data_IF_794952225485
#
_entry.id   IF_794952225485
#
_cell.length_a   1.000
_cell.length_b   1.000
_cell.length_c   1.000
_cell.angle_alpha   90.00
_cell.angle_beta   90.00
_cell.angle_gamma   90.00
#
_symmetry.space_group_name_H-M   'P 1'
#
loop_
_entity.id
_entity.type
_entity.pdbx_description
1 polymer ?
#
# COMPACT_ATOMS: atom_id res chain seq x y z
N UNK A 1 0.04 -16.88 7.89
CA UNK A 1 -0.38 -16.44 8.89
C UNK A 1 -2.09 -17.06 9.65
N UNK A 2 -2.05 -17.31 10.70
CA UNK A 2 -3.11 -18.40 11.34
C UNK A 2 -3.66 -17.78 12.59
N UNK A 3 -3.65 -16.42 12.01
CA UNK A 3 -4.95 -15.57 12.60
C UNK A 3 -6.57 -16.30 12.37
N UNK A 4 -6.86 -17.69 13.20
CA UNK A 4 -8.34 -18.31 12.79
C UNK A 4 -9.86 -17.59 13.07
N UNK A 5 -9.40 -16.04 13.62
CA UNK A 5 -10.32 -15.42 14.21
C UNK A 5 -11.22 -14.72 12.95
N UNK A 6 -10.27 -13.96 11.92
CA UNK A 6 -10.90 -13.44 11.12
C UNK A 6 -9.74 -13.14 9.77
N UNK A 7 -10.51 -13.14 8.75
CA UNK A 7 -9.73 -13.03 7.46
C UNK A 7 -9.98 -11.47 7.02
N UNK A 8 -9.89 -10.15 7.97
CA UNK A 8 -9.59 -8.91 8.29
C UNK A 8 -8.91 -8.62 8.38
N UNK A 9 -7.29 -9.38 8.42
CA UNK A 9 -5.95 -8.87 8.16
C UNK A 9 -5.24 -9.58 7.43
N UNK A 10 -4.07 -8.90 6.94
CA UNK A 10 -2.69 -8.98 6.47
C UNK A 10 -1.68 -9.89 7.02
N UNK A 11 -0.94 -10.63 6.38
CA UNK A 11 0.45 -11.20 6.80
C UNK A 11 1.43 -10.62 8.05
N UNK A 12 1.42 -8.99 7.85
CA UNK A 12 1.62 -8.15 9.01
C UNK A 12 0.44 -7.37 9.30
N UNK A 13 0.31 -6.92 10.59
CA UNK A 13 -0.50 -5.86 10.89
C UNK A 13 -0.47 -5.59 12.38
N UNK A 14 -0.57 -4.26 12.29
CA UNK A 14 -0.59 -3.20 13.53
C UNK A 14 -1.68 -2.38 14.06
N UNK A 15 -1.42 -2.07 15.05
CA UNK A 15 -3.02 -1.16 15.19
C UNK A 15 -2.43 0.53 16.61
N UNK A 16 -2.27 1.28 16.17
CA UNK A 16 -1.88 2.58 16.96
C UNK A 16 -2.98 2.81 17.85
N UNK A 17 -3.36 1.91 18.84
CA UNK A 17 -4.48 2.42 19.61
C UNK A 17 -4.10 3.91 20.12
N UNK A 18 -2.86 3.96 20.89
CA UNK A 18 -2.59 4.84 21.64
C UNK A 18 -1.03 5.69 21.58
N UNK A 19 -1.26 7.30 21.41
CA UNK A 19 0.62 7.83 21.12
C UNK A 19 1.18 7.68 22.37
N UNK A 20 2.29 7.41 22.32
CA UNK A 20 3.23 7.78 23.39
C UNK A 20 4.20 8.75 23.20
N UNK A 21 4.48 9.45 23.76
CA UNK A 21 5.49 10.10 24.13
C UNK A 21 6.74 10.24 24.16
N UNK A 22 7.29 10.38 23.13
CA UNK A 22 8.74 9.59 22.88
C UNK A 22 10.14 10.46 22.96
N UNK A 23 11.14 10.37 23.48
CA UNK A 23 12.63 10.72 23.32
C UNK A 23 12.82 10.01 21.81
N UNK A 24 13.70 10.73 20.66
CA UNK A 24 13.93 10.10 19.37
C UNK A 24 15.41 9.82 19.82
N UNK A 25 16.04 9.01 19.99
CA UNK A 25 17.28 8.34 20.32
C UNK A 25 18.40 8.96 19.80
N UNK A 26 18.39 9.73 19.03
CA UNK A 26 18.98 11.06 18.34
C UNK A 26 18.85 12.36 18.64
N UNK A 27 17.65 12.83 19.38
CA UNK A 27 17.14 14.18 19.48
C UNK A 27 17.45 14.33 20.84
N UNK A 28 18.00 15.44 21.16
CA UNK A 28 18.13 16.27 22.57
C UNK A 28 16.75 16.98 22.63
N UNK A 29 16.15 16.73 21.49
CA UNK A 29 14.64 18.07 21.40
C UNK A 29 13.79 17.70 22.29
N UNK A 30 12.45 18.82 22.38
CA UNK A 30 11.43 18.24 22.74
C UNK A 30 10.42 16.76 22.76
N UNK A 31 10.17 16.34 23.74
CA UNK A 31 9.71 14.78 23.78
C UNK A 31 8.49 15.33 22.46
N UNK A 32 8.38 14.22 21.53
CA UNK A 32 7.37 14.31 20.53
C UNK A 32 5.94 13.10 20.67
N UNK A 33 4.86 13.48 20.15
CA UNK A 33 3.90 12.65 19.79
C UNK A 33 4.19 11.69 18.58
N UNK A 34 5.05 12.13 17.90
CA UNK A 34 5.09 11.19 16.34
C UNK A 34 6.54 10.53 16.22
N UNK A 35 6.34 9.31 16.57
CA UNK A 35 7.52 7.98 16.45
C UNK A 35 8.31 7.90 15.35
N UNK A 36 9.47 7.42 15.67
CA UNK A 36 10.49 6.87 14.37
C UNK A 36 9.96 6.07 13.75
N UNK A 37 9.96 6.42 12.31
CA UNK A 37 9.07 5.50 11.45
C UNK A 37 9.75 3.71 11.54
N UNK A 38 9.12 2.90 12.05
CA UNK A 38 9.12 1.59 11.92
C UNK A 38 9.62 0.86 10.47
N UNK A 39 10.69 0.12 10.29
CA UNK A 39 10.95 0.14 8.47
C UNK A 39 10.79 -1.60 8.85
N UNK A 40 10.00 -1.84 7.42
CA UNK A 40 9.40 -3.68 7.14
C UNK A 40 10.21 -3.28 5.74
N UNK A 41 12.05 -4.36 5.57
CA UNK A 41 12.07 -4.36 4.65
C UNK A 41 13.21 -5.97 4.00
N UNK A 42 13.20 -5.92 3.03
CA UNK A 42 13.87 -7.37 2.76
C UNK A 42 13.43 -8.88 3.29
N UNK A 43 11.71 -8.69 3.21
CA UNK A 43 11.05 -9.97 3.53
C UNK A 43 10.58 -10.27 2.02
N UNK A 44 10.34 -11.98 2.31
CA UNK A 44 9.31 -12.78 1.75
C UNK A 44 7.96 -13.77 2.74
N UNK A 45 7.12 -12.87 1.79
CA UNK A 45 5.60 -12.72 3.03
C UNK A 45 4.92 -12.82 2.28
N UNK A 46 4.30 -14.28 2.74
CA UNK A 46 3.59 -14.87 2.16
C UNK A 46 1.84 -15.00 2.82
N UNK A 47 1.21 -14.28 2.34
CA UNK A 47 -0.53 -13.99 2.67
C UNK A 47 -1.17 -15.20 2.50
N UNK A 48 -1.46 -16.51 2.75
CA UNK A 48 -2.02 -17.29 2.53
C UNK A 48 -3.36 -17.58 3.42
N UNK A 49 -4.41 -17.97 3.13
CA UNK A 49 -5.52 -18.46 3.75
C UNK A 49 -6.47 -17.02 3.82
N UNK A 50 -7.09 -16.43 3.05
CA UNK A 50 -7.92 -15.23 2.77
C UNK A 50 -7.58 -14.53 3.23
N UNK A 51 -6.67 -14.00 3.18
CA UNK A 51 -6.15 -12.83 4.15
C UNK A 51 -6.60 -11.38 3.74
N UNK A 52 -6.71 -10.28 4.03
CA UNK A 52 -7.34 -9.11 3.44
C UNK A 52 -6.46 -8.58 2.54
N UNK A 53 -4.99 -8.38 3.20
CA UNK A 53 -3.64 -7.43 2.75
C UNK A 53 -2.74 -8.49 2.93
N UNK A 54 -1.56 -7.69 1.92
CA UNK A 54 -0.35 -8.44 1.95
C UNK A 54 0.31 -8.03 3.81
N UNK A 55 -0.03 -6.23 3.87
CA UNK A 55 0.26 -5.73 4.92
C UNK A 55 -0.98 -4.77 5.55
N UNK A 56 -1.26 -5.15 6.69
CA UNK A 56 -2.49 -4.19 6.82
C UNK A 56 -1.74 -2.93 8.64
N UNK A 57 -1.80 -1.95 7.65
CA UNK A 57 -1.56 -0.60 8.71
C UNK A 57 -3.31 0.03 8.65
N UNK A 58 -3.78 -0.75 8.71
CA UNK A 58 -5.58 0.20 9.32
C UNK A 58 -5.19 0.51 11.01
N UNK A 59 -6.76 0.84 10.85
CA UNK A 59 -6.99 1.66 12.60
C UNK A 59 -5.96 2.60 13.48
N UNK A 60 -5.81 3.54 12.42
CA UNK A 60 -4.81 4.51 12.97
C UNK A 60 -3.29 4.27 13.06
N UNK A 61 -2.84 2.79 12.34
CA UNK A 61 -1.55 2.44 12.39
C UNK A 61 -0.94 3.57 11.25
N UNK A 62 0.66 4.03 11.92
CA UNK A 62 1.23 4.81 10.90
C UNK A 62 2.89 4.86 11.58
N UNK A 63 3.46 5.44 10.90
CA UNK A 63 5.29 5.79 10.57
C UNK A 63 5.39 4.25 10.11
N UNK A 64 5.27 3.64 9.09
CA UNK A 64 5.77 2.16 8.70
C UNK A 64 6.51 2.90 7.40
N UNK A 65 7.51 2.16 7.17
CA UNK A 65 8.59 2.35 6.50
C UNK A 65 8.57 0.66 5.29
N UNK A 66 7.67 0.60 4.48
CA UNK A 66 7.45 -1.20 4.19
C UNK A 66 8.05 -0.78 2.54
N UNK A 67 9.52 -1.57 2.56
CA UNK A 67 9.75 -1.16 1.53
C UNK A 67 11.37 -2.45 1.09
N UNK A 68 11.18 -3.10 -0.57
CA UNK A 68 12.16 -3.57 -0.58
C UNK A 68 11.63 -5.07 -0.19
N UNK A 69 9.88 -5.43 -0.43
CA UNK A 69 9.84 -6.33 0.24
C UNK A 69 9.22 -7.66 -1.09
N UNK A 70 9.32 -8.45 -1.01
CA UNK A 70 8.30 -9.61 -1.98
C UNK A 70 7.45 -10.01 -1.15
N UNK A 71 5.44 -9.31 -1.89
CA UNK A 71 4.60 -10.21 -0.69
C UNK A 71 4.02 -11.28 -2.29
N UNK A 72 3.37 -12.38 -1.36
CA UNK A 72 3.18 -13.34 -2.45
C UNK A 72 1.36 -13.38 -1.74
N UNK A 73 0.69 -13.78 -2.68
CA UNK A 73 -0.90 -13.86 -1.86
C UNK A 73 -1.56 -12.97 -1.37
N UNK A 74 -2.39 -12.39 -1.68
CA UNK A 74 -3.24 -11.28 -0.87
C UNK A 74 -4.24 -10.72 -1.39
N UNK A 75 -5.25 -10.46 -0.76
CA UNK A 75 -6.35 -9.90 -1.71
C UNK A 75 -6.42 -8.20 -1.75
N UNK A 76 -5.55 -7.77 -0.99
CA UNK A 76 -4.92 -6.51 -0.92
C UNK A 76 -3.19 -6.16 -0.97
N UNK A 77 -2.59 -5.14 -1.70
CA UNK A 77 -0.93 -5.01 -0.94
C UNK A 77 -0.96 -4.66 0.11
N UNK A 78 -1.21 -3.36 0.15
CA UNK A 78 -1.19 -2.14 1.08
C UNK A 78 -2.91 -2.20 1.88
N UNK A 79 -3.35 -2.47 2.69
CA UNK A 79 -4.48 -1.51 3.42
C UNK A 79 -4.26 -0.90 4.76
N UNK A 80 -4.88 0.28 4.75
CA UNK A 80 -5.01 1.41 5.46
C UNK A 80 -6.62 2.07 5.26
N UNK A 81 -7.41 1.57 5.69
CA UNK A 81 -8.75 1.97 5.00
C UNK A 81 -9.45 2.22 6.45
N UNK A 82 -9.16 2.40 7.15
CA UNK A 82 -9.51 2.77 8.59
C UNK A 82 -8.41 3.90 9.33
N UNK A 83 -8.00 4.73 9.19
CA UNK A 83 -7.48 5.98 8.71
C UNK A 83 -5.66 5.37 9.42
N UNK A 84 -5.53 4.86 8.74
CA UNK A 84 -4.03 4.33 8.43
C UNK A 84 -3.10 5.48 7.90
N UNK A 85 -2.25 5.88 7.94
CA UNK A 85 -1.56 7.51 7.69
C UNK A 85 0.14 6.93 7.76
N UNK A 86 1.00 7.97 7.31
CA UNK A 86 1.99 8.03 7.33
C UNK A 86 2.24 6.31 7.26
N UNK A 87 2.10 5.81 6.01
CA UNK A 87 2.38 4.41 5.56
C UNK A 87 3.21 4.36 4.01
N UNK A 88 4.54 4.07 4.25
CA UNK A 88 4.96 4.63 2.67
C UNK A 88 5.55 3.05 2.53
N UNK A 89 4.73 2.85 1.35
CA UNK A 89 5.22 1.66 0.53
C UNK A 89 5.68 1.65 -0.63
N UNK A 90 7.18 1.70 -0.72
CA UNK A 90 7.88 2.09 -1.59
C UNK A 90 8.99 0.45 -2.63
N UNK A 91 9.10 0.27 -3.75
CA UNK A 91 9.76 -0.19 -4.17
C UNK A 91 9.62 -2.16 -4.14
N UNK A 92 8.29 -2.59 -3.26
CA UNK A 92 7.71 -3.49 -3.08
C UNK A 92 7.28 -4.26 -4.39
N UNK A 93 7.30 -5.78 -4.77
CA UNK A 93 6.34 -6.30 -5.17
C UNK A 93 5.40 -7.03 -4.80
N UNK A 94 4.20 -6.74 -5.05
CA UNK A 94 3.09 -7.63 -4.72
C UNK A 94 2.26 -8.65 -5.48
N UNK A 95 3.05 -9.42 -5.63
CA UNK A 95 2.70 -11.00 -6.65
C UNK A 95 1.23 -11.53 -6.04
N UNK A 96 0.41 -11.71 -7.09
CA UNK A 96 -1.16 -12.80 -7.60
C UNK A 96 -2.36 -12.15 -6.35
N UNK A 97 -2.24 -10.74 -6.94
CA UNK A 97 -3.21 -9.73 -5.90
C UNK A 97 -4.75 -10.22 -6.09
N UNK A 98 -5.18 -10.34 -4.92
CA UNK A 98 -6.89 -10.71 -5.67
C UNK A 98 -8.28 -9.45 -6.04
N UNK A 99 -7.45 -8.59 -5.85
CA UNK A 99 -8.45 -7.08 -5.99
C UNK A 99 -7.46 -6.30 -6.51
N UNK A 100 -6.67 -5.35 -5.23
CA UNK A 100 -6.37 -3.91 -5.70
C UNK A 100 -4.28 -4.29 -4.70
N UNK A 101 -3.84 -2.98 -5.36
CA UNK A 101 -2.57 -3.23 -4.55
C UNK A 101 -2.50 -2.10 -3.52
N UNK A 102 -3.49 -1.29 -3.44
CA UNK A 102 -3.32 -0.46 -2.42
C UNK A 102 -5.69 -0.09 -2.14
N UNK A 103 -5.44 0.07 -0.63
CA UNK A 103 -7.42 0.58 -0.70
C UNK A 103 -6.91 0.92 0.84
N UNK A 104 -7.84 2.04 0.55
CA UNK A 104 -7.89 3.33 1.65
C UNK A 104 -9.50 3.53 1.67
N UNK A 105 -10.18 3.28 1.82
CA UNK A 105 -11.83 3.50 1.45
C UNK A 105 -12.16 4.35 2.69
N UNK A 106 -11.76 5.33 3.55
CA UNK A 106 -11.92 6.14 4.48
C UNK A 106 -12.77 5.63 5.92
N UNK A 107 -11.83 6.02 6.69
CA UNK A 107 -12.12 5.56 8.07
C UNK A 107 -11.79 6.54 9.23
N UNK A 108 -10.76 7.71 8.60
CA UNK A 108 -10.58 8.74 9.74
C UNK A 108 -8.67 9.19 8.87
N UNK A 109 -9.41 9.60 8.00
CA UNK A 109 -7.92 9.85 7.12
C UNK A 109 -7.37 11.01 7.61
N UNK A 110 -5.86 11.31 8.08
CA UNK A 110 -5.70 12.54 8.59
C UNK A 110 -5.56 13.55 7.18
N UNK A 111 -6.36 14.05 7.42
CA UNK A 111 -6.60 15.80 6.71
C UNK A 111 -5.21 16.85 6.98
N UNK A 112 -4.43 15.99 6.47
CA UNK A 112 -3.18 16.90 6.72
C UNK A 112 -2.05 16.34 4.98
N UNK A 113 -1.78 16.83 4.59
CA UNK A 113 -0.82 17.03 3.53
C UNK A 113 0.58 16.51 4.00
N UNK A 114 1.13 16.33 5.01
CA UNK A 114 2.55 16.22 5.13
C UNK A 114 2.31 14.41 6.34
N UNK A 115 1.33 13.88 6.29
CA UNK A 115 0.51 12.72 6.97
C UNK A 115 0.35 11.42 6.06
N UNK A 116 0.01 11.82 5.18
CA UNK A 116 -0.49 11.22 4.57
C UNK A 116 0.58 9.68 3.64
N UNK A 117 -0.15 8.88 3.27
CA UNK A 117 0.40 7.41 2.66
C UNK A 117 0.70 7.81 1.59
N UNK A 118 1.70 6.90 1.75
CA UNK A 118 2.45 7.13 -0.02
C UNK A 118 2.42 5.40 -0.48
N UNK A 119 2.13 5.28 -1.74
CA UNK A 119 2.43 3.81 -2.28
C UNK A 119 2.86 4.27 -4.02
N UNK A 120 4.36 3.94 -3.86
CA UNK A 120 4.99 4.49 -5.34
C UNK A 120 6.44 3.23 -5.42
N UNK A 121 6.71 3.31 -6.66
CA UNK A 121 7.36 2.20 -7.58
C UNK A 121 7.54 0.74 -6.93
N UNK A 122 6.13 0.72 -6.62
CA UNK A 122 6.00 -0.70 -6.59
C UNK A 122 5.37 -1.77 -8.05
N UNK A 123 5.88 -2.86 -8.05
CA UNK A 123 5.32 -3.71 -8.46
C UNK A 123 3.88 -4.26 -8.73
N UNK A 124 2.71 -4.43 -8.89
CA UNK A 124 1.34 -4.82 -8.48
C UNK A 124 1.26 -5.96 -9.32
N UNK A 125 0.72 -7.14 -9.65
CA UNK A 125 0.44 -8.01 -9.92
C UNK A 125 -0.65 -8.44 -9.51
N UNK A 126 -1.69 -8.54 -10.55
CA UNK A 126 -3.62 -8.38 -9.66
C UNK A 126 -3.36 -9.69 -10.73
N UNK A 127 -3.76 -10.77 -10.01
CA UNK A 127 -4.21 -12.08 -10.38
C UNK A 127 -5.49 -12.29 -10.74
N UNK A 128 -6.33 -11.31 -10.40
CA UNK A 128 -7.45 -11.67 -10.96
C UNK A 128 -8.05 -10.62 -12.42
N UNK A 129 -9.09 -10.32 -13.00
CA UNK A 129 -9.68 -9.78 -14.15
C UNK A 129 -10.13 -8.00 -13.91
N UNK A 130 -9.85 -7.87 -12.23
CA UNK A 130 -10.09 -6.86 -11.31
C UNK A 130 -9.10 -5.14 -12.31
N UNK A 131 -10.24 -3.54 -12.72
CA UNK A 131 -9.44 -2.91 -13.44
C UNK A 131 -9.33 -1.90 -12.61
N UNK A 132 -9.64 -2.08 -11.24
CA UNK A 132 -9.32 -0.95 -10.12
C UNK A 132 -7.81 -1.44 -9.59
N UNK A 133 -6.83 -0.73 -9.75
CA UNK A 133 -5.20 -1.27 -8.71
C UNK A 133 -5.21 -0.73 -7.80
N UNK A 134 -6.09 0.44 -7.36
CA UNK A 134 -6.09 1.48 -6.17
C UNK A 134 -7.33 1.83 -6.03
N UNK A 135 -8.10 1.75 -4.43
CA UNK A 135 -9.00 1.22 -4.40
C UNK A 135 -9.28 2.75 -3.07
N UNK A 136 -9.41 3.94 -3.68
CA UNK A 136 -9.21 4.91 -2.48
C UNK A 136 -10.51 5.75 -2.08
N UNK A 137 -10.52 6.46 -1.42
CA UNK A 137 -11.72 7.64 -1.22
C UNK A 137 -11.72 8.88 -1.88
N UNK A 138 -13.09 9.00 -2.71
CA UNK A 138 -12.68 9.50 -4.28
C UNK A 138 -13.79 10.78 -3.92
N UNK A 139 -13.29 12.06 -3.90
CA UNK A 139 -14.20 13.90 -3.76
C UNK A 139 -15.57 13.77 -3.24
N UNK A 140 -16.36 12.88 -2.85
CA UNK A 140 -17.74 13.10 -2.38
C UNK A 140 -17.37 12.77 -0.97
N UNK A 141 -18.00 14.05 -0.52
CA UNK A 141 -17.60 14.09 1.21
C UNK A 141 -18.59 12.96 1.81
N UNK A 142 -19.21 11.91 1.52
CA UNK A 142 -19.64 11.17 2.16
C UNK A 142 -18.88 10.01 3.05
N UNK A 143 -17.70 10.10 1.54
CA UNK A 143 -16.35 9.10 2.09
C UNK A 143 -14.80 9.16 2.86
N UNK A 144 -15.06 10.87 3.84
CA UNK A 144 -13.89 10.79 4.37
C UNK A 144 -13.25 11.85 3.91
N UNK A 145 -12.68 12.00 2.65
CA UNK A 145 -11.57 12.48 2.03
C UNK A 145 -11.99 13.58 0.93
N UNK A 146 -12.10 15.09 1.54
CA UNK A 146 -12.53 16.35 1.33
C UNK A 146 -11.91 17.22 0.41
N UNK A 147 -10.40 16.84 0.62
CA UNK A 147 -9.54 17.80 -0.29
C UNK A 147 -8.54 16.71 -1.04
N UNK A 148 -7.47 17.40 -1.56
CA UNK A 148 -6.27 16.66 -2.00
C UNK A 148 -5.51 16.58 -0.89
N UNK A 149 -5.54 17.04 0.09
CA UNK A 149 -4.80 16.93 1.10
C UNK A 149 -4.69 15.63 1.93
N UNK A 150 -6.14 15.09 2.21
CA UNK A 150 -5.94 13.70 2.57
C UNK A 150 -5.63 12.36 1.75
N UNK A 151 -5.63 13.08 0.35
CA UNK A 151 -5.59 11.55 -1.25
C UNK A 151 -4.36 11.47 -0.13
N UNK A 152 -4.05 9.83 -0.32
CA UNK A 152 -2.59 9.38 -0.67
C UNK A 152 -1.91 9.52 -2.21
N UNK A 153 -0.38 9.34 -1.49
CA UNK A 153 0.55 9.65 -3.17
C UNK A 153 0.63 8.41 -3.54
N UNK A 154 0.15 8.38 -4.77
CA UNK A 154 0.46 7.35 -5.55
C UNK A 154 1.38 7.65 -6.77
N UNK A 155 1.97 7.14 -7.70
CA UNK A 155 2.96 7.15 -8.47
C UNK A 155 4.07 5.76 -8.99
N UNK A 156 4.33 5.96 -9.92
CA UNK A 156 5.60 5.23 -10.38
C UNK A 156 5.71 3.72 -10.44
N UNK A 157 4.06 3.28 -10.12
CA UNK A 157 3.76 2.18 -9.77
C UNK A 157 3.70 1.05 -11.19
N UNK A 158 4.23 -0.37 -11.34
CA UNK A 158 3.94 -0.90 -12.64
C UNK A 158 2.96 -1.77 -12.34
N UNK A 159 1.52 -1.76 -12.91
CA UNK A 159 0.89 -2.58 -12.57
C UNK A 159 0.27 -3.60 -14.01
N UNK A 160 0.63 -4.79 -13.06
CA UNK A 160 0.49 -5.97 -14.23
C UNK A 160 -1.22 -6.58 -13.99
N UNK A 161 -1.85 -6.52 -15.48
CA UNK A 161 -3.34 -7.22 -15.07
C UNK A 161 -3.29 -7.24 -16.65
N UNK A 162 -4.29 -8.05 -16.57
CA UNK A 162 -4.84 -9.40 -18.31
C UNK A 162 -5.53 -8.05 -18.96
N UNK A 163 -6.01 -7.00 -18.54
CA UNK A 163 -6.72 -6.41 -19.69
C UNK A 163 -5.71 -4.92 -20.17
N UNK A 164 -4.44 -4.97 -19.59
CA UNK A 164 -4.13 -3.57 -19.86
C UNK A 164 -4.42 -2.57 -19.68
N UNK A 165 -5.78 -2.13 -18.89
CA UNK A 165 -6.07 -0.88 -18.49
C UNK A 165 -6.48 -1.07 -17.38
N UNK A 166 -6.60 0.18 -16.55
CA UNK A 166 -6.87 0.30 -15.00
C UNK A 166 -7.30 2.01 -14.41
N UNK A 167 -8.27 1.75 -13.59
CA UNK A 167 -9.02 2.91 -13.20
C UNK A 167 -8.87 3.24 -11.38
N UNK A 168 -8.68 4.75 -11.30
CA UNK A 168 -8.65 5.19 -10.08
C UNK A 168 -9.86 6.21 -10.06
N UNK A 169 -10.62 6.15 -8.84
CA UNK A 169 -11.92 6.68 -9.22
C UNK A 169 -12.67 6.77 -10.20
N UNK A 170 -12.26 5.40 -10.28
CA UNK A 170 -13.82 5.59 -11.73
C UNK A 170 -13.47 6.03 -12.70
N UNK A 171 -12.19 6.68 -12.90
CA UNK A 171 -11.46 7.45 -13.87
C UNK A 171 -10.67 6.52 -14.84
N UNK A 172 -10.49 6.25 -15.94
CA UNK A 172 -9.36 5.87 -16.77
C UNK A 172 -7.76 6.56 -15.93
N UNK A 173 -6.86 5.36 -15.36
CA UNK A 173 -5.58 5.99 -14.65
C UNK A 173 -5.04 6.82 -15.96
N UNK A 174 -5.04 7.04 -17.59
CA UNK A 174 -4.48 8.28 -18.26
C UNK A 174 -5.36 9.77 -17.79
N UNK A 175 -6.62 9.80 -17.55
CA UNK A 175 -7.31 11.15 -17.00
C UNK A 175 -6.84 11.31 -15.61
N UNK A 176 -6.73 10.03 -14.64
CA UNK A 176 -6.24 10.66 -13.38
C UNK A 176 -4.80 11.58 -13.19
N UNK A 177 -4.48 10.86 -14.33
CA UNK A 177 -2.94 11.23 -14.23
C UNK A 177 -2.86 12.67 -14.89
N UNK A 178 -3.41 13.37 -15.70
CA UNK A 178 -3.80 14.68 -16.73
C UNK A 178 -4.02 15.53 -15.32
N UNK A 179 -4.74 14.79 -14.39
CA UNK A 179 -5.07 15.73 -13.16
C UNK A 179 -4.11 15.95 -12.17
N UNK A 180 -2.96 15.20 -12.33
CA UNK A 180 -1.80 15.63 -11.56
C UNK A 180 -1.57 14.72 -10.46
N UNK A 181 -2.75 13.23 -10.56
CA UNK A 181 -2.37 12.36 -9.60
C UNK A 181 -1.94 11.54 -10.34
N UNK A 182 -1.25 9.82 -9.40
CA UNK A 182 -0.57 8.87 -9.78
C UNK A 182 0.25 8.91 -11.27
N UNK A 183 1.09 9.95 -11.15
CA UNK A 183 2.46 10.28 -11.98
C UNK A 183 3.32 8.89 -11.98
N UNK A 184 3.59 8.54 -13.69
CA UNK A 184 4.38 8.31 -13.80
C UNK A 184 4.11 6.24 -13.53
N UNK A 185 3.02 6.19 -13.37
CA UNK A 185 2.13 4.82 -13.13
C UNK A 185 2.26 4.24 -14.38
N UNK A 186 2.21 2.53 -14.55
CA UNK A 186 1.92 1.98 -16.01
C UNK A 186 1.35 0.81 -16.01
N UNK A 187 0.52 0.49 -16.66
CA UNK A 187 0.21 -0.95 -17.21
C UNK A 187 0.38 -1.00 -17.71
N UNK A 188 0.59 -2.68 -17.37
CA UNK A 188 1.16 -3.44 -18.82
C UNK A 188 0.44 -4.78 -18.37
N UNK A 189 0.07 -4.99 -19.65
CA UNK A 189 -1.08 -6.15 -20.46
C UNK A 189 -0.61 -7.54 -19.91
N UNK A 190 -1.56 -8.47 -19.42
CA UNK A 190 -0.98 -9.67 -19.07
C UNK A 190 -0.49 -9.81 -17.96
N UNK A 191 -0.27 -11.31 -16.88
CA UNK A 191 0.32 -11.55 -15.86
C UNK A 191 1.55 -12.22 -16.35
N UNK A 192 2.54 -11.61 -16.14
CA UNK A 192 3.76 -12.37 -16.14
C UNK A 192 3.93 -14.06 -16.14
N UNK A 193 4.70 -14.60 -16.55
CA UNK A 193 5.20 -16.11 -16.15
C UNK A 193 5.96 -16.27 -14.64
N UNK A 194 5.51 -17.24 -14.08
CA UNK A 194 5.97 -17.42 -12.24
C UNK A 194 7.33 -17.18 -12.09
N UNK A 195 8.34 -18.07 -13.48
CA UNK A 195 9.61 -17.65 -13.27
C UNK A 195 10.21 -16.37 -13.24
N UNK A 196 9.59 -15.05 -14.25
CA UNK A 196 9.76 -13.83 -14.07
C UNK A 196 9.42 -13.30 -12.66
N UNK A 197 8.26 -13.28 -12.30
CA UNK A 197 7.65 -13.12 -10.91
C UNK A 197 8.90 -13.25 -10.16
N UNK A 198 9.15 -14.85 -9.91
CA UNK A 198 10.02 -15.32 -8.91
C UNK A 198 11.59 -14.13 -9.59
N UNK A 199 12.04 -14.18 -10.33
CA UNK A 199 13.07 -13.62 -10.72
C UNK A 199 12.85 -11.97 -9.96
N UNK A 200 11.82 -11.23 -9.91
CA UNK A 200 11.63 -10.02 -9.82
C UNK A 200 11.79 -9.97 -7.98
N UNK A 201 11.54 -10.81 -7.46
CA UNK A 201 11.61 -11.29 -5.76
C UNK A 201 13.11 -11.56 -5.67
N UNK A 202 13.48 -12.38 -6.57
CA UNK A 202 14.94 -12.64 -6.35
C UNK A 202 15.95 -11.37 -6.10
N UNK A 203 15.60 -10.23 -7.43
CA UNK A 203 16.07 -9.46 -7.77
C UNK A 203 16.29 -8.63 -6.50
N UNK A 204 14.68 -8.35 -5.49
CA UNK A 204 14.60 -7.51 -5.26
C UNK A 204 14.91 -7.82 -3.59
N UNK A 205 15.38 -9.33 -3.02
CA UNK A 205 15.48 -9.75 -2.19
C UNK A 205 17.37 -10.18 -2.04
N UNK A 206 17.98 -10.71 -2.79
CA UNK A 206 19.78 -11.00 -3.30
C UNK A 206 19.98 -10.00 -4.21
N UNK A 207 19.87 -8.91 -4.83
CA UNK A 207 20.80 -8.26 -5.50
C UNK A 207 22.25 -7.50 -4.99
N UNK A 208 22.47 -8.02 -3.62
CA UNK A 208 24.08 -7.77 -2.70
C UNK A 208 24.25 -8.65 -2.28
N UNK A 209 24.11 -10.53 -2.32
CA UNK A 209 24.42 -11.45 -2.45
C UNK A 209 25.04 -12.52 -3.04
#
# INVERSE_FOLDING_TARGET
>A
NWCRESTDHGAFNSWDRQPFVVHQPDDEGPPSIYPQFNTIQGNFILANYQQSGAIDNDDGSGYYNTTGNFFVYGNYGQKADMAGHDNYHTNNVYAYLGTVCYVDLGGGEVSNATHRDRHSNNTCILGTDQTTYAAISCRNASEGCKDDACRPRLGHNRVYNRKGATSVCGMPLAAWQKEGYDPGTVVIKGIPDDDTIISMGKALLWADA
#
